data_IF_533094771406
#
_entry.id   IF_533094771406
#
_cell.length_a   1.000
_cell.length_b   1.000
_cell.length_c   1.000
_cell.angle_alpha   90.00
_cell.angle_beta   90.00
_cell.angle_gamma   90.00
#
_symmetry.space_group_name_H-M   'P 1'
#
loop_
_entity.id
_entity.type
_entity.pdbx_description
1 polymer ?
#
# COMPACT_ATOMS: atom_id res chain seq x y z
N UNK A 1 -3.47 -3.39 -15.21
CA UNK A 1 -1.91 -2.68 -15.10
C UNK A 1 -1.52 -4.49 -15.89
N UNK A 2 0.09 -4.41 -15.78
CA UNK A 2 0.76 -5.41 -15.97
C UNK A 2 1.03 -5.88 -14.99
N UNK A 3 0.59 -7.49 -14.81
CA UNK A 3 1.17 -8.07 -13.27
C UNK A 3 2.58 -7.78 -13.12
N UNK A 4 3.55 -8.03 -13.25
CA UNK A 4 4.63 -7.53 -13.44
C UNK A 4 4.75 -5.64 -12.60
N UNK A 5 4.00 -4.93 -12.68
CA UNK A 5 4.42 -3.60 -12.27
C UNK A 5 3.18 -3.34 -11.20
N UNK A 6 2.02 -4.62 -11.11
CA UNK A 6 1.93 -4.28 -9.86
C UNK A 6 2.34 -5.47 -9.01
N UNK A 7 2.78 -6.27 -9.10
CA UNK A 7 3.76 -6.75 -7.81
C UNK A 7 4.85 -6.46 -7.40
N UNK A 8 5.20 -5.33 -8.30
CA UNK A 8 6.73 -4.42 -8.22
C UNK A 8 5.92 -3.05 -6.91
N UNK A 9 4.55 -2.63 -7.12
CA UNK A 9 4.07 -1.74 -6.45
C UNK A 9 3.86 -2.30 -5.13
N UNK A 10 3.05 -3.83 -4.82
CA UNK A 10 3.18 -4.39 -3.33
C UNK A 10 4.32 -4.74 -3.05
N UNK A 11 5.47 -4.94 -3.20
CA UNK A 11 6.70 -4.91 -2.69
C UNK A 11 7.52 -3.92 -2.35
N UNK A 12 6.66 -2.44 -2.68
CA UNK A 12 6.99 -1.38 -2.38
C UNK A 12 6.60 -0.94 -1.25
N UNK A 13 5.35 -1.31 -1.45
CA UNK A 13 4.43 -0.76 0.03
C UNK A 13 4.75 -1.60 0.65
N UNK A 14 4.99 -3.35 0.70
CA UNK A 14 5.39 -4.15 1.78
C UNK A 14 6.55 -3.60 2.38
N UNK A 15 7.62 -3.22 1.68
CA UNK A 15 9.18 -2.43 2.41
C UNK A 15 8.70 -0.98 2.53
N UNK A 16 7.62 -0.59 2.50
CA UNK A 16 7.48 0.81 3.06
C UNK A 16 6.86 0.73 4.64
N UNK A 17 5.81 -0.29 4.74
CA UNK A 17 5.66 -0.91 6.32
C UNK A 17 6.88 -1.38 6.92
N UNK A 18 7.73 -2.10 6.21
CA UNK A 18 9.52 -2.97 6.85
C UNK A 18 9.73 -1.82 7.12
N UNK A 19 10.12 -0.55 6.61
CA UNK A 19 10.43 0.35 7.15
C UNK A 19 10.03 1.32 8.15
N UNK A 20 9.09 1.42 8.52
CA UNK A 20 8.14 2.20 9.19
C UNK A 20 8.21 1.19 10.70
N UNK A 21 8.03 0.08 10.37
CA UNK A 21 8.51 -0.64 11.52
C UNK A 21 9.67 -1.00 12.07
N UNK A 22 10.37 -0.60 11.26
CA UNK A 22 12.09 -0.07 11.60
C UNK A 22 12.66 0.91 12.52
N UNK A 23 11.72 2.06 11.68
CA UNK A 23 11.91 3.56 12.29
C UNK A 23 11.50 3.33 13.49
N UNK A 24 10.53 2.18 14.15
CA UNK A 24 10.04 2.54 15.43
C UNK A 24 10.85 1.48 16.47
N UNK A 25 11.55 0.83 16.12
CA UNK A 25 13.15 0.12 16.97
C UNK A 25 13.72 0.56 17.61
N UNK A 26 13.45 0.53 18.68
CA UNK A 26 15.29 1.23 19.90
C UNK A 26 16.35 1.08 19.22
N UNK A 27 16.62 -0.29 18.58
CA UNK A 27 18.18 -0.69 18.17
C UNK A 27 18.42 0.78 17.17
N UNK A 28 17.33 0.48 15.95
CA UNK A 28 17.47 1.67 14.64
C UNK A 28 17.39 2.93 15.60
N UNK A 29 16.40 3.55 16.18
CA UNK A 29 16.61 5.08 16.93
C UNK A 29 18.08 5.45 17.34
N UNK A 30 18.94 4.21 18.45
CA UNK A 30 20.16 4.85 18.74
C UNK A 30 20.98 4.44 18.29
N UNK A 31 21.30 4.18 16.63
CA UNK A 31 22.16 3.86 15.34
C UNK A 31 21.36 5.30 14.29
N UNK A 32 22.05 6.50 14.72
CA UNK A 32 21.66 7.68 13.73
C UNK A 32 22.46 7.62 12.28
N UNK A 33 22.91 6.89 12.03
CA UNK A 33 23.61 6.41 10.98
C UNK A 33 22.24 5.56 9.89
N UNK A 34 21.85 4.31 10.28
CA UNK A 34 20.66 4.04 9.96
C UNK A 34 19.37 4.56 10.07
N UNK A 35 19.29 5.17 11.42
CA UNK A 35 17.90 5.93 11.40
C UNK A 35 17.39 6.90 10.16
N UNK A 36 18.57 7.77 10.02
CA UNK A 36 18.77 8.66 8.39
C UNK A 36 18.43 8.03 7.39
N UNK A 37 19.00 7.13 7.11
CA UNK A 37 19.01 6.19 6.17
C UNK A 37 17.95 5.90 5.75
N UNK A 38 16.87 4.88 7.03
CA UNK A 38 15.90 4.46 6.87
C UNK A 38 14.52 5.43 6.64
N UNK A 39 14.79 6.87 7.50
CA UNK A 39 13.98 7.57 6.91
C UNK A 39 14.18 8.37 5.74
N UNK A 40 14.95 8.72 5.25
CA UNK A 40 15.11 8.91 3.53
C UNK A 40 14.80 7.83 2.90
N UNK A 41 14.87 6.86 3.04
CA UNK A 41 13.69 5.73 2.24
C UNK A 41 12.68 5.11 2.44
N UNK A 42 11.81 5.94 3.65
CA UNK A 42 10.70 5.76 4.30
C UNK A 42 9.39 7.16 3.47
N UNK A 43 10.65 8.60 3.42
CA UNK A 43 9.90 9.69 2.64
C UNK A 43 9.59 9.22 1.42
N UNK A 44 10.57 8.53 0.38
CA UNK A 44 10.83 8.06 -1.01
C UNK A 44 9.67 7.06 -1.50
N UNK A 45 9.36 6.16 -0.23
CA UNK A 45 8.36 5.16 -0.80
C UNK A 45 6.67 5.58 -0.45
N UNK A 46 7.01 6.86 0.37
CA UNK A 46 5.29 7.38 1.48
C UNK A 46 4.41 7.75 0.29
N UNK A 47 4.70 8.89 -0.43
CA UNK A 47 3.49 9.06 -1.83
C UNK A 47 3.45 7.99 -2.89
N UNK A 48 3.99 7.29 -2.98
CA UNK A 48 3.62 6.04 -3.98
C UNK A 48 2.98 4.99 -3.10
N UNK A 49 3.46 4.88 -2.28
CA UNK A 49 2.55 3.82 -1.22
C UNK A 49 1.28 3.85 -0.86
N UNK A 50 0.58 5.12 -0.56
CA UNK A 50 -0.66 6.23 -0.26
C UNK A 50 -0.84 6.26 -1.92
N UNK A 51 -0.86 6.24 -2.68
CA UNK A 51 -0.98 6.80 -4.33
C UNK A 51 -1.66 4.55 -4.22
N UNK A 52 -0.41 3.67 -4.53
CA UNK A 52 -1.02 2.52 -4.92
C UNK A 52 -2.12 2.32 -3.93
N UNK A 53 -2.25 2.40 -2.46
CA UNK A 53 -3.34 1.64 -1.52
C UNK A 53 -4.84 2.76 -2.33
N UNK A 54 -4.73 3.34 -2.48
CA UNK A 54 -5.93 4.23 -3.01
C UNK A 54 -6.51 3.88 -4.26
N UNK A 55 -5.56 3.31 -4.83
CA UNK A 55 -5.51 2.57 -6.21
C UNK A 55 -6.60 1.04 -6.01
N UNK A 56 -6.02 0.67 -4.96
CA UNK A 56 -6.33 -0.53 -4.71
C UNK A 56 -7.76 -0.77 -3.97
N UNK A 57 -8.12 0.34 -3.16
CA UNK A 57 -9.53 0.36 -2.49
C UNK A 57 -9.94 1.51 -3.67
N UNK A 58 -9.96 1.94 -4.74
CA UNK A 58 -11.00 2.23 -5.56
C UNK A 58 -11.09 1.00 -6.61
N UNK A 59 -10.40 -0.05 -6.33
CA UNK A 59 -10.52 -0.88 -7.40
C UNK A 59 -11.58 -2.11 -6.68
N UNK A 60 -11.24 -2.05 -4.72
CA UNK A 60 -11.94 -2.91 -4.28
C UNK A 60 -13.85 -1.99 -4.48
N UNK A 61 -13.44 -1.24 -4.01
CA UNK A 61 -15.00 -0.14 -3.91
C UNK A 61 -15.75 -0.27 -5.49
N UNK A 62 -15.08 -0.41 -6.55
CA UNK A 62 -16.38 -0.49 -7.89
C UNK A 62 -16.33 -1.90 -7.94
N UNK A 63 -15.63 -3.57 -7.34
CA UNK A 63 -15.90 -4.75 -7.50
C UNK A 63 -17.29 -4.51 -6.73
N UNK A 64 -17.40 -4.02 -5.25
CA UNK A 64 -18.63 -3.96 -4.64
C UNK A 64 -19.79 -3.35 -5.27
N UNK A 65 -19.64 -2.25 -5.81
CA UNK A 65 -20.50 -1.54 -6.15
C UNK A 65 -21.18 -2.12 -7.96
N UNK A 66 -20.07 -3.23 -7.93
CA UNK A 66 -20.37 -3.70 -9.30
C UNK A 66 -21.65 -5.33 -8.70
N UNK A 67 -20.94 -5.66 -7.80
CA UNK A 67 -21.99 -6.16 -7.01
C UNK A 67 -23.08 -6.36 -6.61
N UNK A 68 -23.15 -4.94 -5.96
CA UNK A 68 -24.59 -4.66 -5.77
C UNK A 68 -25.34 -3.89 -6.58
N UNK A 69 -24.84 -3.85 -7.58
CA UNK A 69 -25.50 -3.38 -9.06
C UNK A 69 -25.99 -4.72 -9.56
N UNK A 70 -25.47 -5.95 -9.69
CA UNK A 70 -26.23 -7.04 -9.82
C UNK A 70 -27.27 -7.69 -8.85
N UNK A 71 -27.30 -7.75 -7.77
CA UNK A 71 -27.99 -8.52 -6.31
C UNK A 71 -29.58 -7.61 -6.39
N UNK A 72 -29.02 -6.30 -7.23
CA UNK A 72 -30.18 -5.26 -7.56
C UNK A 72 -31.24 -5.30 -8.43
N UNK A 73 -30.98 -6.56 -9.56
CA UNK A 73 -31.61 -6.73 -10.42
C UNK A 73 -33.34 -7.68 -9.99
N UNK A 74 -33.97 -7.01 -10.36
CA UNK A 74 -35.55 -7.51 -9.77
C UNK A 74 -36.19 -8.81 -10.47
N UNK A 75 -35.13 -9.06 -11.45
CA UNK A 75 -35.47 -10.46 -11.85
C UNK A 75 -34.48 -11.56 -11.21
N UNK A 76 -33.72 -11.65 -10.57
CA UNK A 76 -33.38 -12.22 -9.77
C UNK A 76 -33.64 -12.50 -7.75
N UNK A 77 -34.67 -12.29 -7.81
CA UNK A 77 -35.34 -12.20 -6.86
C UNK A 77 -36.42 -13.46 -7.31
#
# INVERSE_FOLDING_TARGET
MKDSVYRKLEALVERYEEVQALLSDASVISDQKRFRELSKEFSQLEELSKAFRSYQQAQEDLLMAEEMQKDSDPEMR
#
